data_IF_582383033724
#
_entry.id   IF_582383033724
#
_cell.length_a   1.000
_cell.length_b   1.000
_cell.length_c   1.000
_cell.angle_alpha   90.00
_cell.angle_beta   90.00
_cell.angle_gamma   90.00
#
_symmetry.space_group_name_H-M   'P 1'
#
loop_
_entity.id
_entity.type
_entity.pdbx_description
1 polymer ?
#
# COMPACT_ATOMS: atom_id res chain seq x y z
N UNK A 1 -12.27 -38.65 22.65
CA UNK A 1 -11.02 -38.55 21.00
C UNK A 1 -11.37 -36.85 20.91
N UNK A 2 -10.45 -36.30 21.57
CA UNK A 2 -10.44 -34.59 21.39
C UNK A 2 -9.45 -34.39 20.10
N UNK A 3 -10.01 -33.56 19.19
CA UNK A 3 -9.28 -33.18 18.15
C UNK A 3 -8.67 -31.98 18.83
N UNK A 4 -7.49 -32.23 18.81
CA UNK A 4 -6.66 -31.56 18.85
C UNK A 4 -6.84 -30.04 16.92
N UNK A 5 -6.91 -29.06 17.68
CA UNK A 5 -7.45 -28.04 16.51
C UNK A 5 -5.83 -27.29 16.70
N UNK A 6 -5.16 -27.48 15.83
CA UNK A 6 -3.87 -27.13 15.24
C UNK A 6 -3.94 -25.76 16.03
N UNK A 7 -3.19 -24.89 17.04
CA UNK A 7 -2.79 -23.05 16.68
C UNK A 7 -2.23 -23.25 15.52
N UNK A 8 -2.98 -22.27 14.76
CA UNK A 8 -2.20 -21.81 13.33
C UNK A 8 -1.56 -20.34 13.69
N UNK A 9 -0.52 -20.55 13.55
CA UNK A 9 0.36 -19.08 13.66
C UNK A 9 -0.55 -18.11 12.95
N UNK A 10 -1.00 -16.51 14.20
CA UNK A 10 -1.57 -15.57 13.45
C UNK A 10 -1.36 -15.02 12.08
N UNK A 11 -2.33 -15.17 11.21
CA UNK A 11 -1.20 -14.74 9.95
C UNK A 11 -0.75 -13.14 9.93
N UNK A 12 0.00 -13.33 9.28
CA UNK A 12 1.35 -12.13 8.41
C UNK A 12 0.58 -10.89 8.06
N UNK A 13 0.68 -9.52 8.78
CA UNK A 13 0.65 -8.67 7.78
C UNK A 13 0.11 -8.77 5.91
N UNK A 14 1.02 -9.15 5.68
CA UNK A 14 1.37 -9.03 4.66
C UNK A 14 0.51 -10.28 3.62
N UNK A 15 -0.03 -11.75 4.14
CA UNK A 15 -1.04 -12.54 4.34
C UNK A 15 -2.15 -12.05 4.38
N UNK A 16 -2.82 -11.15 5.30
CA UNK A 16 -4.03 -10.35 5.12
C UNK A 16 -4.07 -9.15 4.10
N UNK A 17 -3.17 -8.52 3.98
CA UNK A 17 -2.64 -7.30 2.91
C UNK A 17 -3.23 -8.21 1.54
N UNK A 18 -2.54 -9.75 0.93
CA UNK A 18 -2.75 -10.51 -0.10
C UNK A 18 -4.32 -10.99 0.03
N UNK A 19 -5.09 -11.24 0.72
CA UNK A 19 -6.01 -11.77 0.99
C UNK A 19 -7.42 -10.68 0.87
N UNK A 20 -7.16 -9.42 1.22
CA UNK A 20 -8.04 -8.37 1.46
C UNK A 20 -7.97 -8.03 -0.26
N UNK A 21 -6.80 -8.14 -0.51
CA UNK A 21 -6.84 -7.58 -2.27
C UNK A 21 -7.33 -8.06 -3.14
N UNK A 22 -7.28 -9.38 -2.72
CA UNK A 22 -8.43 -10.80 -3.32
C UNK A 22 -9.37 -10.44 -3.48
N UNK A 23 -9.75 -10.31 -2.38
CA UNK A 23 -11.45 -10.57 -1.79
C UNK A 23 -12.28 -9.03 -2.79
N UNK A 24 -11.16 -8.05 -2.58
CA UNK A 24 -11.97 -6.56 -3.31
C UNK A 24 -11.79 -6.61 -4.36
N UNK A 25 -11.17 -7.46 -5.23
CA UNK A 25 -10.97 -7.58 -7.07
C UNK A 25 -9.66 -7.14 -7.68
N UNK A 26 -8.62 -6.32 -6.25
CA UNK A 26 -7.64 -5.79 -6.66
C UNK A 26 -6.76 -6.84 -7.62
N UNK A 27 -6.35 -6.73 -8.64
CA UNK A 27 -5.49 -7.81 -9.34
C UNK A 27 -4.42 -7.44 -9.98
N UNK A 28 -3.87 -5.65 -10.59
CA UNK A 28 -3.45 -5.39 -10.87
C UNK A 28 -2.26 -4.56 -9.85
N UNK A 29 -1.02 -5.20 -9.44
CA UNK A 29 0.02 -4.29 -8.39
C UNK A 29 0.70 -3.65 -9.48
N UNK A 30 1.15 -2.64 -9.13
CA UNK A 30 2.34 -2.04 -9.37
C UNK A 30 3.37 -1.44 -8.53
N UNK A 31 4.50 -1.66 -8.24
CA UNK A 31 5.39 -1.30 -7.14
C UNK A 31 6.64 -0.73 -8.11
N UNK A 32 7.80 0.02 -7.12
CA UNK A 32 9.14 0.43 -7.17
C UNK A 32 9.70 -0.61 -6.28
N UNK A 33 10.75 -1.04 -6.32
CA UNK A 33 11.26 -1.98 -4.98
C UNK A 33 12.05 -1.18 -4.05
N UNK A 34 10.92 -1.86 -3.01
CA UNK A 34 11.31 -1.50 -1.60
C UNK A 34 11.70 -2.46 -0.69
N UNK A 35 12.22 -2.21 0.58
CA UNK A 35 13.27 -3.10 1.63
C UNK A 35 11.83 -3.69 2.58
N UNK A 36 10.81 -2.72 2.89
CA UNK A 36 9.79 -3.14 4.14
C UNK A 36 8.93 -3.54 3.33
N UNK A 37 8.32 -3.48 1.86
CA UNK A 37 7.56 -3.96 1.19
C UNK A 37 8.11 -5.12 0.79
N UNK A 38 9.27 -5.79 0.42
CA UNK A 38 9.96 -6.76 0.13
C UNK A 38 9.17 -8.53 0.14
N UNK A 39 8.06 -8.49 1.55
CA UNK A 39 7.80 -9.67 2.06
C UNK A 39 6.32 -9.92 1.06
N UNK A 40 6.00 -8.62 1.00
CA UNK A 40 4.54 -8.22 0.39
C UNK A 40 4.77 -8.28 -0.36
N UNK A 41 5.30 -8.45 -1.70
CA UNK A 41 6.14 -8.35 -3.04
C UNK A 41 6.26 -9.49 -3.41
N UNK A 42 7.20 -10.46 -2.52
CA UNK A 42 7.08 -11.44 -3.13
C UNK A 42 6.28 -12.75 -2.62
N UNK A 43 5.18 -12.38 -1.83
CA UNK A 43 3.65 -13.20 -1.63
C UNK A 43 2.83 -13.14 -3.07
N UNK A 44 2.94 -11.93 -3.36
CA UNK A 44 2.38 -11.39 -4.61
C UNK A 44 2.89 -11.46 -5.85
N UNK A 45 4.15 -12.04 -6.05
CA UNK A 45 4.72 -12.53 -6.78
C UNK A 45 4.54 -13.96 -7.16
N UNK A 46 4.10 -14.94 -5.75
CA UNK A 46 4.01 -15.88 -6.00
C UNK A 46 2.40 -16.39 -6.36
N UNK A 47 1.58 -15.75 -6.60
CA UNK A 47 0.36 -15.88 -6.67
C UNK A 47 -0.36 -15.29 -8.14
N UNK A 48 -0.92 -15.93 -8.94
CA UNK A 48 -1.08 -16.13 -10.43
C UNK A 48 -2.33 -15.42 -10.32
N UNK A 49 -3.16 -14.94 -9.21
CA UNK A 49 -3.92 -14.11 -8.85
C UNK A 49 -3.74 -12.83 -9.49
N UNK A 50 -2.27 -12.26 -9.28
CA UNK A 50 -2.32 -10.70 -9.67
C UNK A 50 -1.41 -10.46 -11.19
N UNK A 51 -1.69 -9.72 -11.52
CA UNK A 51 -0.65 -9.18 -12.49
C UNK A 51 0.35 -7.88 -11.43
N UNK A 52 1.45 -8.25 -12.20
CA UNK A 52 2.47 -7.68 -11.43
C UNK A 52 3.41 -7.22 -12.36
N UNK A 53 3.75 -5.34 -12.28
CA UNK A 53 4.11 -4.50 -12.89
C UNK A 53 5.13 -3.58 -11.96
N UNK A 54 6.57 -4.38 -12.21
CA UNK A 54 8.09 -3.16 -11.65
C UNK A 54 8.02 -1.89 -12.78
N UNK A 55 7.69 -0.65 -12.87
CA UNK A 55 8.07 0.33 -13.83
C UNK A 55 9.08 0.71 -12.69
N UNK A 56 10.52 1.95 -13.83
CA UNK A 56 11.26 2.64 -13.29
C UNK A 56 11.00 3.63 -12.17
N UNK A 57 10.05 4.28 -12.28
CA UNK A 57 9.14 5.16 -11.87
C UNK A 57 8.03 5.22 -10.98
N UNK A 58 7.72 5.66 -9.79
CA UNK A 58 6.18 5.70 -9.22
C UNK A 58 5.10 6.49 -9.99
N UNK A 59 5.73 6.96 -11.13
CA UNK A 59 4.89 8.32 -12.17
C UNK A 59 3.85 7.22 -13.13
N UNK A 60 5.02 6.51 -13.60
CA UNK A 60 4.72 5.03 -14.36
C UNK A 60 3.55 4.18 -14.03
N UNK A 61 4.07 3.65 -12.70
CA UNK A 61 2.96 3.21 -11.74
C UNK A 61 1.48 4.03 -11.52
N UNK A 62 1.68 5.18 -11.64
CA UNK A 62 0.20 5.38 -11.19
C UNK A 62 -0.31 6.04 -12.34
N UNK A 63 0.19 5.82 -13.70
CA UNK A 63 -0.19 5.99 -15.08
C UNK A 63 -0.40 4.53 -15.46
N UNK A 64 -0.09 3.78 -14.97
CA UNK A 64 -0.33 2.12 -15.62
C UNK A 64 -1.42 1.92 -14.34
N UNK A 65 -1.70 1.63 -13.09
CA UNK A 65 -3.18 1.79 -12.56
C UNK A 65 -3.91 2.63 -13.08
N UNK A 66 -3.66 3.91 -13.11
CA UNK A 66 -4.97 4.56 -14.02
C UNK A 66 -5.64 4.54 -15.16
N UNK A 67 -4.55 3.86 -16.01
CA UNK A 67 -4.77 3.31 -17.90
C UNK A 67 -5.35 1.78 -17.36
N UNK A 68 -4.96 0.88 -16.32
CA UNK A 68 -5.89 -0.33 -16.11
C UNK A 68 -7.17 -0.09 -15.62
N UNK A 69 -7.31 0.71 -14.44
CA UNK A 69 -9.03 1.40 -14.44
C UNK A 69 -9.95 1.38 -15.21
N UNK A 70 -9.36 2.71 -16.31
CA UNK A 70 -10.66 3.06 -17.15
C UNK A 70 -10.32 1.40 -18.22
N UNK A 71 -9.37 0.48 -17.92
CA UNK A 71 -9.80 -0.68 -18.92
C UNK A 71 -10.96 -1.30 -17.83
N UNK A 72 -11.29 -1.11 -16.98
CA UNK A 72 -12.22 -2.36 -16.18
C UNK A 72 -11.51 -2.72 -15.11
N UNK A 73 -10.23 -2.99 -14.95
CA UNK A 73 -8.85 -3.75 -13.72
C UNK A 73 -8.61 -2.59 -12.82
N UNK A 74 -8.68 -2.96 -11.78
CA UNK A 74 -8.24 -2.46 -10.06
C UNK A 74 -7.10 -3.09 -9.60
N UNK A 75 -6.55 -2.04 -9.33
CA UNK A 75 -5.21 -1.72 -8.96
C UNK A 75 -4.44 -1.34 -7.66
N UNK A 76 -3.56 -1.61 -7.57
CA UNK A 76 -2.77 -0.40 -6.42
C UNK A 76 -1.66 -0.30 -6.63
N UNK A 77 -0.76 0.89 -5.91
CA UNK A 77 0.77 1.05 -6.18
C UNK A 77 1.33 0.75 -4.86
N UNK A 78 2.17 0.37 -4.89
CA UNK A 78 3.22 -0.18 -3.85
C UNK A 78 4.37 1.08 -4.47
N UNK A 79 4.99 1.40 -2.49
CA UNK A 79 6.08 2.17 -2.57
C UNK A 79 6.56 3.07 -1.55
N UNK A 80 7.30 3.35 -1.53
CA UNK A 80 8.13 4.28 0.13
C UNK A 80 7.94 5.21 0.01
N UNK A 81 8.27 6.11 0.71
CA UNK A 81 7.76 7.36 1.42
C UNK A 81 8.38 8.23 0.08
N UNK A 82 9.46 8.04 -0.07
CA UNK A 82 10.33 8.70 -1.25
C UNK A 82 9.94 9.00 -2.65
N UNK A 83 9.22 7.67 -2.49
CA UNK A 83 8.53 7.55 -3.96
C UNK A 83 7.39 8.08 -3.98
N UNK A 84 6.62 8.32 -3.18
CA UNK A 84 5.62 9.30 -3.08
C UNK A 84 5.76 10.75 -3.14
N UNK A 85 6.97 10.94 -2.66
CA UNK A 85 7.07 12.57 -3.03
C UNK A 85 7.72 12.96 -4.67
N UNK A 86 7.51 11.61 -5.60
CA UNK A 86 7.79 12.38 -7.13
C UNK A 86 5.99 12.25 -7.47
N UNK A 87 5.09 12.39 -6.88
CA UNK A 87 3.83 11.92 -6.82
C UNK A 87 2.68 12.82 -7.09
N UNK A 88 3.30 14.14 -6.54
CA UNK A 88 2.28 15.09 -6.28
C UNK A 88 2.01 15.81 -7.63
N UNK A 89 2.68 16.12 -8.80
CA UNK A 89 2.34 16.34 -9.75
C UNK A 89 1.55 15.26 -10.80
N UNK A 90 1.55 14.26 -10.83
CA UNK A 90 0.52 12.76 -11.70
C UNK A 90 -0.53 13.12 -10.50
N UNK A 91 -0.53 13.23 -9.39
CA UNK A 91 -1.82 12.60 -8.71
C UNK A 91 -2.51 14.20 -8.68
N UNK A 92 -1.83 15.33 -8.66
CA UNK A 92 -2.99 16.99 -8.85
C UNK A 92 -3.08 16.95 -10.67
N UNK A 93 -2.49 16.43 -11.50
CA UNK A 93 -2.98 16.49 -13.25
C UNK A 93 -3.40 15.53 -13.74
N UNK A 94 -3.34 14.24 -13.24
CA UNK A 94 -4.12 12.97 -13.84
C UNK A 94 -5.14 12.29 -13.09
N UNK A 95 -5.45 12.25 -11.89
CA UNK A 95 -5.64 11.34 -11.16
C UNK A 95 -7.09 11.95 -10.45
N UNK A 96 -6.58 13.18 -9.59
CA UNK A 96 -7.76 13.95 -9.02
C UNK A 96 -9.09 14.56 -9.86
N UNK A 97 -8.40 15.10 -11.03
CA UNK A 97 -9.02 15.63 -12.29
C UNK A 97 -10.01 14.76 -12.83
N UNK A 98 -9.28 13.49 -12.74
CA UNK A 98 -9.78 12.23 -13.29
C UNK A 98 -10.55 11.69 -12.99
N UNK A 99 -10.76 12.03 -11.81
CA UNK A 99 -11.66 11.08 -10.28
C UNK A 99 -11.02 9.71 -10.42
N UNK A 100 -10.28 8.98 -10.43
CA UNK A 100 -9.35 7.83 -10.60
C UNK A 100 -9.50 7.54 -9.19
N UNK A 101 -10.36 6.36 -8.76
CA UNK A 101 -9.83 5.74 -7.32
C UNK A 101 -8.30 5.18 -7.38
N UNK A 102 -7.35 5.55 -7.24
CA UNK A 102 -5.62 5.42 -7.29
C UNK A 102 -5.57 4.66 -5.71
N UNK A 103 -5.11 3.17 -5.63
CA UNK A 103 -4.71 2.87 -3.89
C UNK A 103 -3.37 2.84 -3.96
N UNK A 104 -2.96 3.66 -2.51
CA UNK A 104 -1.72 3.93 -3.02
C UNK A 104 -1.24 2.86 -1.31
N UNK A 105 -0.08 2.15 -1.43
CA UNK A 105 0.78 1.36 0.18
C UNK A 105 2.08 1.96 0.22
N UNK A 106 1.88 2.62 1.08
CA UNK A 106 3.33 4.10 1.17
C UNK A 106 3.99 2.87 2.28
N UNK A 107 5.09 2.50 2.43
CA UNK A 107 5.70 2.47 3.14
C UNK A 107 6.62 3.30 4.08
N UNK A 108 5.87 3.55 5.24
CA UNK A 108 6.67 4.90 6.26
C UNK A 108 8.10 5.11 6.24
N UNK A 109 8.75 5.61 5.65
CA UNK A 109 9.93 5.58 6.23
C UNK A 109 11.22 7.00 6.84
N UNK A 110 11.94 7.20 7.67
CA UNK A 110 12.52 7.93 8.08
C UNK A 110 11.76 8.81 9.37
N UNK A 111 10.92 8.09 10.39
CA UNK A 111 10.45 8.02 11.40
C UNK A 111 11.30 7.39 12.90
N UNK A 112 10.37 7.09 13.97
CA UNK A 112 10.59 6.39 14.71
C UNK A 112 10.32 5.04 14.26
N UNK A 113 11.78 4.18 14.80
CA UNK A 113 11.89 2.72 14.02
C UNK A 113 12.14 2.33 12.82
N UNK A 114 13.09 3.48 12.14
CA UNK A 114 13.31 3.53 10.85
C UNK A 114 14.27 4.90 10.45
N UNK A 115 15.62 5.01 11.09
CA UNK A 115 16.55 5.84 11.25
C UNK A 115 17.24 6.44 9.97
N UNK A 116 16.31 6.65 8.76
CA UNK A 116 17.67 6.99 7.86
C UNK A 116 17.13 8.90 7.49
N UNK A 117 18.60 9.35 7.89
CA UNK A 117 18.19 10.67 7.29
C UNK A 117 17.88 11.28 6.38
N UNK A 118 17.97 10.75 5.36
CA UNK A 118 17.63 11.15 3.85
C UNK A 118 16.22 10.92 3.52
N UNK A 119 15.07 10.36 4.43
CA UNK A 119 13.80 9.59 4.19
C UNK A 119 13.40 11.17 5.23
N UNK A 120 14.15 11.58 6.23
CA UNK A 120 13.22 12.69 7.48
C UNK A 120 12.18 13.46 6.61
N UNK A 121 12.43 14.06 5.86
CA UNK A 121 11.91 15.35 5.05
C UNK A 121 10.79 14.62 4.13
N UNK A 122 11.33 13.84 3.38
CA UNK A 122 9.99 13.47 2.28
C UNK A 122 8.85 12.82 3.48
N UNK A 123 9.42 12.20 4.31
CA UNK A 123 8.27 11.52 5.21
C UNK A 123 7.56 12.70 5.96
N UNK A 124 7.86 13.68 6.29
CA UNK A 124 7.67 14.59 6.80
C UNK A 124 6.59 15.39 5.77
N UNK A 125 6.52 15.80 4.86
CA UNK A 125 5.73 16.09 4.04
C UNK A 125 4.99 15.31 3.40
N UNK A 126 5.22 13.87 3.69
CA UNK A 126 3.55 12.84 3.05
C UNK A 126 2.33 13.51 3.40
N UNK A 127 2.10 13.56 4.91
CA UNK A 127 0.99 13.33 4.97
C UNK A 127 0.35 14.75 4.55
N UNK A 128 0.88 15.98 4.96
CA UNK A 128 0.45 17.24 4.58
C UNK A 128 0.22 17.73 3.29
N UNK A 129 1.64 17.22 2.11
CA UNK A 129 0.63 16.99 0.57
C UNK A 129 -0.23 15.89 0.87
N UNK A 130 -0.47 14.79 1.25
CA UNK A 130 -2.15 14.34 1.08
C UNK A 130 -3.20 15.07 1.73
N UNK A 131 -2.90 15.60 2.44
CA UNK A 131 -4.20 16.44 3.12
C UNK A 131 -4.09 17.49 2.36
N UNK A 132 -3.37 18.33 1.84
CA UNK A 132 -3.58 19.53 0.89
C UNK A 132 -4.25 19.05 -0.52
N UNK A 133 -3.97 17.56 -0.78
CA UNK A 133 -4.73 17.13 -1.90
C UNK A 133 -6.22 16.88 -1.66
N UNK A 134 -6.54 16.45 -0.68
CA UNK A 134 -7.93 15.86 -0.11
C UNK A 134 -7.48 14.99 -0.49
N UNK A 135 -6.70 14.04 -0.21
CA UNK A 135 -6.38 12.02 -0.50
C UNK A 135 -6.47 11.68 1.08
N UNK A 136 -7.65 10.95 0.91
CA UNK A 136 -7.99 10.25 2.65
C UNK A 136 -6.40 9.31 2.72
N UNK A 137 -6.03 9.15 4.06
CA UNK A 137 -5.15 8.78 4.13
C UNK A 137 -4.82 8.26 5.82
N UNK A 138 -5.03 6.95 5.99
CA UNK A 138 -4.42 6.06 7.23
C UNK A 138 -3.20 5.45 7.94
N UNK A 139 -3.20 5.87 9.05
CA UNK A 139 -1.41 4.98 8.96
C UNK A 139 -2.13 3.25 9.47
N UNK A 140 -1.34 2.30 9.52
CA UNK A 140 -1.25 0.85 10.21
C UNK A 140 -0.26 0.98 10.96
N UNK A 141 -0.35 0.86 12.12
CA UNK A 141 0.62 1.06 12.91
C UNK A 141 0.68 -0.78 13.66
N UNK A 142 -0.64 -1.40 14.07
CA UNK A 142 -1.04 -2.73 14.38
C UNK A 142 -1.54 -3.86 13.36
N UNK A 143 -1.39 -5.23 13.72
CA UNK A 143 -1.78 -6.25 12.95
C UNK A 143 -3.23 -6.47 12.76
N UNK A 144 -3.80 -6.05 14.11
CA UNK A 144 -5.11 -6.15 13.96
C UNK A 144 -5.99 -5.13 13.05
N UNK A 145 -5.00 -3.90 12.92
CA UNK A 145 -5.86 -3.04 12.34
C UNK A 145 -5.49 -3.13 10.80
N UNK A 146 -4.78 -4.41 10.06
CA UNK A 146 -4.78 -4.42 8.59
C UNK A 146 -5.66 -4.52 7.80
N UNK A 147 -6.48 -5.54 8.49
CA UNK A 147 -7.68 -6.12 7.46
C UNK A 147 -8.38 -5.12 7.28
N UNK A 148 -9.21 -4.55 8.62
CA UNK A 148 -10.13 -2.91 8.78
C UNK A 148 -9.77 -1.86 7.75
N UNK A 149 -8.34 -1.24 8.05
CA UNK A 149 -7.87 -0.44 7.45
C UNK A 149 -8.12 -0.85 5.78
N UNK A 150 -7.25 -1.86 5.52
CA UNK A 150 -7.18 -1.97 4.06
C UNK A 150 -8.49 -2.47 3.14
N UNK A 151 -9.45 -2.88 3.62
CA UNK A 151 -10.68 -3.05 3.07
C UNK A 151 -11.48 -1.83 3.41
N UNK A 152 -11.37 -1.21 3.95
CA UNK A 152 -12.35 0.36 4.09
C UNK A 152 -11.68 1.31 3.35
N UNK A 153 -10.31 1.40 3.16
CA UNK A 153 -9.68 2.15 2.42
C UNK A 153 -9.89 1.85 1.00
N UNK A 154 -9.82 0.37 0.42
CA UNK A 154 -10.30 -0.10 -0.96
C UNK A 154 -11.66 0.59 -0.76
N UNK A 155 -12.62 0.17 -0.46
CA UNK A 155 -14.19 0.00 -0.83
C UNK A 155 -14.58 1.95 -0.76
N UNK A 156 -13.66 2.72 0.05
CA UNK A 156 -14.22 3.89 0.20
C UNK A 156 -13.46 4.56 -1.21
N UNK A 157 -11.92 4.46 -1.72
CA UNK A 157 -11.74 4.70 -2.98
C UNK A 157 -12.62 4.63 -4.02
N UNK A 158 -13.29 3.32 -4.32
CA UNK A 158 -13.76 2.96 -5.24
C UNK A 158 -15.49 3.81 -5.45
N UNK A 159 -15.70 3.86 -4.03
CA UNK A 159 -17.50 4.07 -3.90
C UNK A 159 -17.93 5.62 -3.63
N UNK A 160 -15.94 6.61 -3.72
CA UNK A 160 -15.91 8.29 -3.80
C UNK A 160 -15.64 8.84 -4.95
N UNK A 161 -14.85 7.48 -5.97
CA UNK A 161 -13.86 7.74 -7.07
C UNK A 161 -12.74 8.76 -6.98
N UNK A 162 -11.89 8.43 -5.35
CA UNK A 162 -10.98 8.85 -4.89
C UNK A 162 -9.91 8.53 -4.74
N UNK A 163 -8.77 9.03 -4.78
CA UNK A 163 -7.78 8.14 -4.18
C UNK A 163 -7.59 8.31 -2.82
N UNK A 164 -6.61 6.92 -2.43
CA UNK A 164 -6.95 6.80 -0.96
C UNK A 164 -5.51 6.22 -0.78
N UNK A 165 -4.78 6.61 0.20
CA UNK A 165 -2.75 5.72 0.87
C UNK A 165 -3.11 4.98 2.18
N UNK A 166 -2.88 4.12 1.98
CA UNK A 166 -2.66 3.20 3.26
C UNK A 166 -1.18 3.65 3.84
N UNK A 167 -0.49 4.02 4.69
CA UNK A 167 0.39 3.88 5.06
C UNK A 167 0.77 3.26 6.05
N UNK A 168 2.01 2.25 5.70
CA UNK A 168 2.52 1.00 6.34
C UNK A 168 3.27 1.57 7.74
N UNK A 169 3.27 1.67 9.02
CA UNK A 169 3.93 2.46 10.30
C UNK A 169 5.34 1.48 10.53
N UNK A 170 6.49 1.77 10.71
CA UNK A 170 7.53 1.38 11.65
C UNK A 170 7.08 0.58 12.33
N UNK A 171 6.18 0.34 12.95
CA UNK A 171 5.45 0.27 14.40
C UNK A 171 4.75 -1.16 13.90
N UNK A 172 4.22 -1.30 13.00
CA UNK A 172 3.91 -2.80 11.93
C UNK A 172 4.97 -3.64 11.78
N UNK A 173 5.97 -2.66 10.68
CA UNK A 173 6.61 -3.47 9.56
C UNK A 173 8.10 -4.14 10.86
N UNK A 174 8.18 -3.27 11.94
CA UNK A 174 9.56 -4.19 12.50
C UNK A 174 8.99 -4.61 13.54
N UNK A 175 8.32 -4.75 14.23
CA UNK A 175 7.56 -5.30 15.37
C UNK A 175 8.01 -7.23 14.92
N UNK A 176 7.20 -7.38 13.27
CA UNK A 176 6.75 -8.47 12.94
C UNK A 176 8.80 -9.11 12.79
N UNK A 177 9.27 -8.44 12.75
CA UNK A 177 11.08 -8.69 12.62
C UNK A 177 11.64 -9.13 13.90
N UNK A 178 11.16 -8.53 15.08
CA UNK A 178 11.56 -8.93 16.50
C UNK A 178 10.52 -10.02 16.73
N UNK A 179 9.93 -10.42 16.21
CA UNK A 179 9.15 -11.39 16.92
C UNK A 179 9.97 -13.61 16.12
N UNK A 180 11.08 -12.94 15.56
CA UNK A 180 11.33 -13.99 14.56
C UNK A 180 12.42 -14.44 15.41
N UNK A 181 13.17 -13.62 16.45
CA UNK A 181 14.28 -14.09 16.62
C UNK A 181 14.55 -15.12 18.35
#
# INVERSE_FOLDING_TARGET
MSAHVAAGFPESWEEIVVRVLKTNAVRLVTYVPDKVLAPLIKRIHADDYFTVICPAREEEAVGIVTGAYMAGMRGIVLMQTSGFATLPNALASLVLPSRIPLLMMISERGTLGDFQLGQVMVCRTMRPILDSMNIENHAIERPEDVEFIVERMIRQAYATQAAAAMILSPLLTNRARHGER
#
